data_IF_903418620664
#
_entry.id   IF_903418620664
#
_cell.length_a   1.000
_cell.length_b   1.000
_cell.length_c   1.000
_cell.angle_alpha   90.00
_cell.angle_beta   90.00
_cell.angle_gamma   90.00
#
_symmetry.space_group_name_H-M   'P 1'
#
loop_
_entity.id
_entity.type
_entity.pdbx_description
1 polymer ?
#
# COMPACT_ATOMS: atom_id res chain seq x y z
N UNK A 1 23.77 27.53 -15.31
CA UNK A 1 22.89 26.14 -15.21
C UNK A 1 22.38 26.13 -13.94
N UNK A 2 20.92 26.64 -13.59
CA UNK A 2 19.97 26.59 -12.90
C UNK A 2 19.80 24.54 -12.24
N UNK A 3 20.10 24.54 -10.94
CA UNK A 3 19.76 22.77 -10.34
C UNK A 3 18.71 22.77 -9.52
N UNK A 4 17.80 21.78 -10.27
CA UNK A 4 16.63 21.36 -9.51
C UNK A 4 16.90 20.17 -8.42
N UNK A 5 16.86 20.85 -7.01
CA UNK A 5 16.83 20.21 -5.86
C UNK A 5 15.43 20.12 -5.07
N UNK A 6 16.09 18.51 -4.53
CA UNK A 6 14.71 18.36 -3.05
C UNK A 6 15.01 19.78 -2.21
N UNK A 7 13.81 19.52 -0.82
CA UNK A 7 14.11 20.34 0.39
C UNK A 7 15.53 20.02 0.98
N UNK A 8 15.62 18.92 0.56
CA UNK A 8 17.35 18.25 2.04
C UNK A 8 18.29 18.48 1.05
N UNK A 9 18.56 18.98 -0.12
CA UNK A 9 19.64 19.48 -1.34
C UNK A 9 19.64 18.35 -2.70
N UNK A 10 19.67 17.26 -2.09
CA UNK A 10 19.52 16.05 -3.56
C UNK A 10 19.09 16.80 -4.09
N UNK A 11 19.69 16.06 -5.70
CA UNK A 11 18.89 16.73 -7.11
C UNK A 11 17.15 15.92 -7.08
N UNK A 12 16.67 17.13 -7.72
CA UNK A 12 15.09 16.40 -7.58
C UNK A 12 15.05 14.77 -8.78
N UNK A 13 15.83 15.19 -9.72
CA UNK A 13 15.52 14.03 -10.48
C UNK A 13 15.19 14.38 -11.87
N UNK A 14 15.76 14.09 -13.29
CA UNK A 14 14.77 14.02 -14.19
C UNK A 14 13.20 13.32 -14.49
N UNK A 15 12.90 12.29 -13.45
CA UNK A 15 11.65 11.78 -13.26
C UNK A 15 11.25 11.46 -11.79
N UNK A 16 9.75 12.26 -11.53
CA UNK A 16 9.25 11.63 -10.57
C UNK A 16 7.86 11.14 -10.85
N UNK A 17 7.62 10.47 -9.63
CA UNK A 17 6.00 9.99 -9.57
C UNK A 17 5.23 10.79 -8.78
N UNK A 18 4.19 11.19 -8.73
CA UNK A 18 3.28 11.33 -8.20
C UNK A 18 1.74 11.56 -8.50
N UNK A 19 0.75 11.23 -7.50
CA UNK A 19 -0.77 11.01 -7.44
C UNK A 19 -1.37 11.77 -7.16
N UNK A 20 -2.71 11.80 -7.57
CA UNK A 20 -3.82 12.85 -6.84
C UNK A 20 -3.88 13.50 -5.55
N UNK A 21 -3.51 14.74 -5.72
CA UNK A 21 -3.60 16.02 -4.68
C UNK A 21 -2.53 15.73 -3.60
N UNK A 22 -1.31 15.55 -4.54
CA UNK A 22 0.02 15.36 -3.91
C UNK A 22 0.77 16.85 -3.90
N UNK A 23 1.66 17.33 -3.25
CA UNK A 23 2.34 18.43 -3.22
C UNK A 23 3.97 18.54 -2.76
N UNK A 24 4.66 18.35 -3.87
CA UNK A 24 5.86 18.40 -3.73
C UNK A 24 6.76 19.81 -3.76
N UNK A 25 7.48 19.88 -2.59
CA UNK A 25 7.70 21.23 -2.69
C UNK A 25 9.83 21.02 -2.87
N UNK A 26 10.20 21.72 -3.64
CA UNK A 26 11.70 21.73 -4.59
C UNK A 26 12.37 23.19 -4.24
N UNK A 27 13.81 23.10 -4.48
CA UNK A 27 14.03 24.22 -4.63
C UNK A 27 14.78 24.64 -6.24
N UNK A 28 14.87 25.15 -6.70
CA UNK A 28 15.58 25.82 -7.63
C UNK A 28 16.90 26.72 -7.61
N UNK A 29 17.92 26.31 -7.44
CA UNK A 29 19.66 26.69 -7.42
C UNK A 29 20.24 27.53 -8.86
N UNK A 30 20.11 29.13 -9.29
CA UNK A 30 20.72 29.33 -10.04
C UNK A 30 19.57 30.53 -10.47
N UNK A 31 20.20 31.38 -11.06
CA UNK A 31 19.57 32.67 -11.69
C UNK A 31 19.58 32.59 -13.26
N UNK A 32 18.69 33.21 -13.97
CA UNK A 32 18.39 32.77 -15.44
C UNK A 32 19.55 34.19 -15.50
N UNK A 33 19.88 34.74 -17.33
CA UNK A 33 20.66 35.97 -17.90
C UNK A 33 20.36 37.32 -16.95
N UNK A 34 19.13 37.61 -16.78
CA UNK A 34 18.61 38.64 -16.42
C UNK A 34 19.42 38.88 -14.52
N UNK A 35 20.06 37.85 -13.95
CA UNK A 35 19.71 37.70 -12.48
C UNK A 35 18.22 37.76 -11.58
N UNK A 36 17.51 37.43 -12.52
CA UNK A 36 15.97 37.35 -12.07
C UNK A 36 15.74 35.33 -12.25
N UNK A 37 14.93 35.09 -11.24
CA UNK A 37 14.79 33.49 -11.14
C UNK A 37 13.88 33.09 -12.34
N UNK A 38 14.45 31.80 -12.36
CA UNK A 38 13.62 31.18 -13.58
C UNK A 38 12.25 31.14 -13.58
N UNK A 39 10.87 31.15 -14.38
CA UNK A 39 10.09 30.68 -13.98
C UNK A 39 9.91 29.57 -14.88
N UNK A 40 9.30 28.02 -13.84
CA UNK A 40 9.12 26.68 -14.31
C UNK A 40 7.29 26.75 -14.55
N UNK A 41 7.14 26.01 -15.66
CA UNK A 41 5.89 25.82 -15.94
C UNK A 41 5.66 24.20 -16.73
N UNK A 42 4.71 23.35 -15.78
CA UNK A 42 3.76 22.51 -16.49
C UNK A 42 3.19 22.74 -17.65
N UNK A 43 3.02 21.79 -18.14
CA UNK A 43 2.61 21.67 -19.76
C UNK A 43 0.99 21.22 -19.50
N UNK A 44 0.92 20.73 -19.09
CA UNK A 44 -0.45 20.45 -18.30
C UNK A 44 -1.47 21.31 -17.02
N UNK A 45 -2.35 21.12 -17.16
CA UNK A 45 -3.22 21.69 -16.28
C UNK A 45 -3.20 21.02 -14.84
N UNK A 46 -3.04 19.69 -15.17
CA UNK A 46 -3.47 18.73 -13.92
C UNK A 46 -2.10 19.00 -13.00
N UNK A 47 -1.15 19.35 -13.64
CA UNK A 47 0.06 20.02 -12.54
C UNK A 47 0.17 21.44 -12.42
N UNK A 48 0.29 21.67 -11.44
CA UNK A 48 0.73 23.06 -11.29
C UNK A 48 1.79 23.39 -10.77
N UNK A 49 2.66 24.54 -11.10
CA UNK A 49 3.99 24.54 -10.71
C UNK A 49 3.28 26.41 -9.52
N UNK A 50 3.62 26.14 -8.04
CA UNK A 50 3.08 27.14 -7.34
C UNK A 50 4.78 28.29 -6.41
N UNK A 51 5.22 28.83 -6.84
CA UNK A 51 6.07 29.68 -5.96
C UNK A 51 6.01 30.46 -4.22
N UNK A 52 6.64 29.30 -4.08
CA UNK A 52 6.96 29.43 -2.20
C UNK A 52 7.25 30.58 -1.37
N UNK A 53 8.97 30.76 -2.12
CA UNK A 53 9.46 31.98 -1.72
C UNK A 53 10.45 32.42 -3.00
N UNK A 54 10.71 33.36 -3.35
CA UNK A 54 11.13 34.06 -4.33
C UNK A 54 11.32 35.03 -4.20
N UNK A 55 12.52 35.21 -3.95
CA UNK A 55 13.96 36.97 -4.29
C UNK A 55 14.82 36.72 -4.89
N UNK A 56 14.92 37.68 -5.83
CA UNK A 56 16.30 37.81 -6.56
C UNK A 56 17.55 37.87 -5.95
N UNK A 57 17.39 38.73 -4.96
CA UNK A 57 19.04 38.42 -4.37
C UNK A 57 19.38 37.96 -3.78
N UNK A 58 18.72 36.27 -3.76
CA UNK A 58 18.97 35.31 -3.71
C UNK A 58 19.08 34.46 -4.39
N UNK A 59 20.64 33.28 -4.63
CA UNK A 59 20.73 32.39 -5.83
C UNK A 59 18.97 31.26 -6.15
N UNK A 60 18.59 30.80 -4.57
CA UNK A 60 17.87 29.98 -4.91
C UNK A 60 16.37 30.86 -4.41
N UNK A 61 15.98 29.74 -4.96
CA UNK A 61 13.84 30.02 -4.25
C UNK A 61 13.64 28.28 -4.53
N UNK A 62 11.96 28.73 -4.00
CA UNK A 62 11.45 27.41 -3.74
C UNK A 62 10.05 27.54 -4.28
N UNK A 63 9.91 26.76 -4.76
CA UNK A 63 8.53 26.21 -5.80
C UNK A 63 7.53 24.63 -5.20
N UNK A 64 6.81 24.71 -5.73
CA UNK A 64 5.75 23.42 -5.08
C UNK A 64 5.47 22.94 -6.56
N UNK A 65 5.29 21.93 -6.82
CA UNK A 65 4.45 21.00 -7.67
C UNK A 65 2.99 20.51 -6.94
N UNK A 66 2.09 20.86 -7.16
CA UNK A 66 0.77 20.60 -7.04
C UNK A 66 -0.35 19.64 -7.55
N UNK A 67 -0.58 18.64 -7.82
CA UNK A 67 -1.23 17.71 -8.80
C UNK A 67 -2.99 17.98 -8.32
N UNK A 68 -3.75 18.11 -8.92
CA UNK A 68 -4.73 18.03 -8.74
C UNK A 68 -5.40 17.09 -8.52
N UNK A 69 -6.44 17.56 -7.27
CA UNK A 69 -6.48 16.18 -6.08
C UNK A 69 -7.86 15.01 -6.97
N UNK A 70 -8.72 15.77 -7.79
CA UNK A 70 -9.74 14.41 -8.43
C UNK A 70 -9.69 14.19 -10.17
N UNK A 71 -9.94 13.49 -10.72
CA UNK A 71 -10.68 13.11 -11.99
C UNK A 71 -9.06 12.17 -12.87
N UNK A 72 -7.97 12.19 -12.49
CA UNK A 72 -7.72 11.01 -13.10
C UNK A 72 -7.29 9.75 -12.62
N UNK A 73 -8.23 9.27 -13.46
CA UNK A 73 -8.59 7.87 -13.72
C UNK A 73 -7.28 6.66 -14.19
N UNK A 74 -6.53 7.59 -15.12
CA UNK A 74 -5.11 7.04 -15.90
C UNK A 74 -3.91 7.53 -15.62
N UNK A 75 -2.89 7.08 -15.94
CA UNK A 75 -1.89 7.57 -16.14
C UNK A 75 -1.26 8.55 -17.00
N UNK A 76 -0.91 9.91 -16.36
CA UNK A 76 -0.73 10.86 -17.30
C UNK A 76 1.10 11.15 -17.39
N UNK A 77 1.39 11.57 -18.27
CA UNK A 77 3.36 12.05 -18.12
C UNK A 77 3.08 13.82 -18.59
N UNK A 78 3.43 14.36 -17.45
CA UNK A 78 3.41 16.16 -17.81
C UNK A 78 4.73 16.20 -17.93
N UNK A 79 5.23 17.22 -18.46
CA UNK A 79 6.69 18.04 -18.27
C UNK A 79 6.30 19.05 -18.06
N UNK A 80 7.57 19.40 -16.61
CA UNK A 80 7.67 20.97 -16.31
C UNK A 80 9.34 21.55 -17.06
N UNK A 81 8.68 22.60 -17.59
CA UNK A 81 10.20 23.08 -18.06
C UNK A 81 10.20 24.67 -17.54
N UNK A 82 11.72 25.05 -17.75
CA UNK A 82 11.98 26.27 -17.29
C UNK A 82 12.05 27.24 -18.46
N UNK A 83 11.58 28.93 -17.94
CA UNK A 83 11.91 29.84 -19.06
C UNK A 83 12.35 30.74 -18.21
N UNK A 84 13.39 31.57 -19.07
CA UNK A 84 14.12 32.64 -18.82
C UNK A 84 12.76 33.88 -18.87
N UNK A 85 13.07 35.06 -17.36
CA UNK A 85 12.29 36.00 -17.96
C UNK A 85 13.22 37.31 -18.24
N UNK A 86 12.28 38.21 -18.95
CA UNK A 86 12.86 39.78 -18.90
C UNK A 86 12.92 40.34 -17.63
N UNK A 87 12.89 41.37 -17.60
CA UNK A 87 13.24 42.69 -16.57
C UNK A 87 12.01 42.40 -15.94
N UNK A 88 10.61 42.70 -16.06
CA UNK A 88 9.32 42.51 -15.36
C UNK A 88 8.81 41.37 -14.71
N UNK A 89 9.89 40.17 -15.21
CA UNK A 89 9.98 38.43 -14.81
C UNK A 89 8.82 38.28 -15.24
N UNK A 90 8.47 38.37 -17.00
CA UNK A 90 7.61 37.75 -17.89
C UNK A 90 8.32 36.71 -18.50
N UNK A 91 7.76 35.55 -18.66
CA UNK A 91 8.49 34.30 -19.18
C UNK A 91 8.82 34.16 -20.74
N UNK A 92 9.92 33.92 -21.30
CA UNK A 92 10.22 34.47 -22.64
C UNK A 92 10.55 32.84 -23.22
N UNK A 93 11.76 33.25 -23.25
CA UNK A 93 12.54 32.05 -24.41
C UNK A 93 12.66 30.73 -22.95
N UNK A 94 12.12 29.65 -23.30
CA UNK A 94 12.31 27.97 -22.91
C UNK A 94 13.86 28.20 -22.21
N UNK A 95 14.44 28.47 -21.38
CA UNK A 95 15.87 27.86 -20.47
C UNK A 95 16.39 26.46 -21.44
N UNK A 96 16.95 26.10 -22.05
CA UNK A 96 17.67 24.82 -22.65
C UNK A 96 18.62 24.21 -21.69
N UNK A 97 19.01 25.04 -20.95
CA UNK A 97 20.38 24.67 -19.70
C UNK A 97 19.80 24.03 -18.77
N UNK A 98 18.60 24.39 -18.11
CA UNK A 98 17.80 24.07 -16.91
C UNK A 98 17.18 22.75 -17.73
N UNK A 99 17.45 21.19 -16.99
CA UNK A 99 16.82 20.17 -17.16
C UNK A 99 15.24 20.05 -17.22
N UNK A 100 14.80 19.31 -18.30
CA UNK A 100 13.18 19.54 -18.36
C UNK A 100 12.99 18.58 -16.90
N UNK A 101 11.87 18.74 -15.89
CA UNK A 101 11.33 17.34 -15.48
C UNK A 101 10.38 16.77 -16.27
N UNK A 102 10.28 15.53 -15.95
CA UNK A 102 8.97 14.69 -16.41
C UNK A 102 8.22 14.17 -15.44
N UNK A 103 6.89 14.65 -14.99
CA UNK A 103 6.50 13.90 -13.83
C UNK A 103 5.34 13.21 -14.53
N UNK A 104 5.18 11.34 -13.97
CA UNK A 104 4.27 11.16 -13.98
C UNK A 104 3.33 10.68 -12.69
N UNK A 105 1.66 11.14 -13.26
CA UNK A 105 0.72 11.22 -12.44
C UNK A 105 0.07 9.55 -12.22
N UNK A 106 0.63 9.06 -11.48
CA UNK A 106 -1.04 7.95 -11.38
C UNK A 106 -2.09 8.28 -10.81
N UNK A 107 -3.15 6.80 -11.31
CA UNK A 107 -3.89 7.25 -10.20
C UNK A 107 -4.10 6.62 -8.51
N UNK A 108 -4.76 6.70 -7.93
CA UNK A 108 -5.17 5.76 -6.80
C UNK A 108 -5.49 4.76 -7.01
N UNK A 109 -4.52 3.60 -6.17
CA UNK A 109 -5.44 2.38 -5.97
C UNK A 109 -6.42 2.78 -5.20
N UNK A 110 -7.70 1.93 -5.81
CA UNK A 110 -9.35 2.02 -5.19
C UNK A 110 -9.78 0.25 -4.61
N UNK A 111 -9.64 0.50 -3.37
CA UNK A 111 -9.93 -0.84 -2.77
C UNK A 111 -11.53 -0.96 -3.32
N UNK A 112 -11.51 -2.84 -3.13
CA UNK A 112 -12.97 -2.97 -3.94
C UNK A 112 -14.12 -2.47 -2.84
N UNK A 113 -15.27 -2.36 -3.37
CA UNK A 113 -16.45 -1.94 -2.45
C UNK A 113 -16.89 -3.03 -1.15
N UNK A 114 -16.83 -2.30 0.11
CA UNK A 114 -16.32 -2.68 1.45
C UNK A 114 -17.27 -4.50 1.53
N UNK A 115 -18.52 -4.35 0.77
CA UNK A 115 -19.37 -5.41 1.21
C UNK A 115 -19.20 -6.48 0.22
N UNK A 116 -18.08 -6.86 -0.15
CA UNK A 116 -17.54 -7.70 -0.96
C UNK A 116 -17.02 -8.92 -0.31
N UNK A 117 -16.83 -10.06 -0.89
CA UNK A 117 -15.70 -10.98 -0.15
C UNK A 117 -14.33 -10.09 -0.71
N UNK A 118 -13.98 -9.76 -2.05
CA UNK A 118 -13.11 -8.85 -2.16
C UNK A 118 -12.36 -7.78 -1.33
N UNK A 119 -13.30 -7.25 -1.20
CA UNK A 119 -13.09 -5.57 0.05
C UNK A 119 -12.91 -5.67 1.34
N UNK A 120 -13.60 -6.72 1.98
CA UNK A 120 -13.56 -7.92 3.43
C UNK A 120 -11.76 -8.28 2.97
N UNK A 121 -11.42 -9.21 2.13
CA UNK A 121 -9.99 -9.77 2.63
C UNK A 121 -9.17 -8.58 2.42
N UNK A 122 -9.24 -7.71 1.00
CA UNK A 122 -8.54 -7.06 0.84
C UNK A 122 -7.81 -5.74 2.15
N UNK A 123 -9.16 -5.64 2.83
CA UNK A 123 -8.72 -4.49 3.94
C UNK A 123 -8.07 -5.47 4.88
N UNK A 124 -8.37 -6.66 5.54
CA UNK A 124 -8.40 -8.11 6.44
C UNK A 124 -6.49 -8.26 6.35
N UNK A 125 -6.27 -8.04 4.62
CA UNK A 125 -5.19 -8.83 4.16
C UNK A 125 -3.69 -7.60 4.33
N UNK A 126 -4.46 -6.22 3.84
CA UNK A 126 -3.82 -5.13 4.33
C UNK A 126 -3.16 -5.39 5.77
N UNK A 127 -4.12 -5.23 6.75
CA UNK A 127 -3.87 -4.90 8.53
C UNK A 127 -3.28 -6.05 9.41
N UNK A 128 -3.77 -7.56 8.39
CA UNK A 128 -3.23 -8.42 9.63
C UNK A 128 -1.93 -8.91 9.21
N UNK A 129 -1.52 -7.97 8.16
CA UNK A 129 -0.03 -8.39 7.77
C UNK A 129 1.16 -7.29 8.36
N UNK A 130 2.13 -7.38 8.27
CA UNK A 130 3.27 -6.73 8.49
C UNK A 130 3.33 -5.40 7.61
N UNK A 131 3.06 -4.23 7.91
CA UNK A 131 3.17 -3.41 6.64
C UNK A 131 4.95 -2.75 6.75
N UNK A 132 5.24 -2.21 5.62
CA UNK A 132 6.54 -2.49 5.31
C UNK A 132 7.50 -1.88 6.32
N UNK A 133 6.69 -0.55 7.09
CA UNK A 133 7.41 -0.15 8.08
C UNK A 133 7.41 -0.64 9.43
N UNK A 134 6.76 -1.85 9.73
CA UNK A 134 6.77 -2.82 10.97
C UNK A 134 8.52 -3.32 10.80
N UNK A 135 8.75 -3.43 11.90
CA UNK A 135 10.34 -4.43 12.18
C UNK A 135 10.29 -5.60 11.88
N UNK A 136 8.90 -6.19 11.70
CA UNK A 136 8.59 -8.01 11.59
C UNK A 136 8.65 -8.17 9.84
N UNK A 137 8.53 -6.81 8.67
CA UNK A 137 8.49 -6.80 7.75
C UNK A 137 9.83 -7.44 6.83
N UNK A 138 10.08 -8.48 6.31
CA UNK A 138 11.18 -8.70 5.92
C UNK A 138 11.07 -8.28 4.30
N UNK A 139 10.30 -8.31 3.80
CA UNK A 139 10.27 -8.19 1.91
C UNK A 139 8.90 -8.33 1.38
N UNK A 140 8.69 -7.30 0.08
CA UNK A 140 7.59 -7.64 -0.15
C UNK A 140 6.88 -9.19 -0.63
N UNK A 141 7.96 -10.27 -1.20
CA UNK A 141 7.14 -11.54 -1.63
C UNK A 141 6.96 -12.53 -0.25
N UNK A 142 7.59 -12.08 0.81
CA UNK A 142 7.50 -12.30 2.30
C UNK A 142 5.87 -12.11 2.57
N UNK A 143 5.72 -10.56 2.47
CA UNK A 143 4.57 -10.43 2.75
C UNK A 143 3.53 -10.79 2.08
N UNK A 144 2.83 -10.86 0.64
CA UNK A 144 2.55 -11.53 -0.53
C UNK A 144 2.44 -12.74 -0.18
N UNK A 145 3.17 -13.58 0.35
CA UNK A 145 3.24 -15.52 0.69
C UNK A 145 2.14 -15.69 2.04
N UNK A 146 2.23 -14.43 3.18
CA UNK A 146 1.93 -14.77 4.06
C UNK A 146 0.03 -14.32 4.13
N UNK A 147 0.16 -13.24 3.34
CA UNK A 147 -1.65 -12.95 2.57
C UNK A 147 -2.33 -13.98 1.76
N UNK A 148 -1.32 -14.52 0.62
CA UNK A 148 -2.24 -15.88 0.23
C UNK A 148 -2.16 -17.14 1.40
N UNK A 149 -1.02 -17.30 2.06
CA UNK A 149 -1.38 -18.64 3.01
C UNK A 149 -3.05 -17.88 4.17
N UNK A 150 -3.00 -16.70 4.95
CA UNK A 150 -3.95 -16.18 5.52
C UNK A 150 -5.33 -16.82 4.53
N UNK A 151 -5.46 -16.58 3.41
CA UNK A 151 -6.52 -16.87 2.79
C UNK A 151 -6.71 -18.27 2.94
N UNK A 152 -5.88 -19.36 2.35
CA UNK A 152 -5.64 -20.76 2.55
C UNK A 152 -6.35 -20.71 4.44
N UNK A 153 -5.60 -20.44 5.03
CA UNK A 153 -6.53 -20.38 6.33
C UNK A 153 -7.74 -20.48 6.38
N UNK A 154 -8.15 -19.31 5.79
CA UNK A 154 -9.89 -19.30 5.79
C UNK A 154 -10.48 -20.27 5.06
N UNK A 155 -10.07 -20.61 3.67
CA UNK A 155 -11.11 -21.54 3.12
C UNK A 155 -10.89 -23.15 3.65
N UNK A 156 -9.56 -23.16 4.51
CA UNK A 156 -9.18 -24.76 5.07
C UNK A 156 -10.06 -24.79 6.15
N UNK A 157 -10.64 -23.59 7.13
CA UNK A 157 -11.32 -23.43 7.83
C UNK A 157 -13.18 -23.98 7.69
N UNK A 158 -13.38 -22.90 6.36
CA UNK A 158 -15.00 -23.14 5.79
C UNK A 158 -14.37 -24.66 5.79
N UNK A 159 -14.05 -25.50 4.60
CA UNK A 159 -14.13 -26.70 4.11
C UNK A 159 -13.91 -27.85 5.19
N UNK A 160 -13.64 -28.06 6.44
CA UNK A 160 -13.28 -28.46 7.54
C UNK A 160 -14.40 -28.38 8.48
N UNK A 161 -15.14 -26.92 8.25
CA UNK A 161 -16.31 -26.86 9.03
C UNK A 161 -15.71 -25.46 10.26
N UNK A 162 -16.36 -24.44 9.79
CA UNK A 162 -16.45 -23.43 10.84
C UNK A 162 -16.64 -23.14 11.78
N UNK A 163 -17.72 -24.17 12.67
CA UNK A 163 -17.60 -24.49 13.90
C UNK A 163 -16.52 -24.63 14.66
N UNK A 164 -15.43 -25.66 13.96
CA UNK A 164 -14.12 -26.05 14.50
C UNK A 164 -12.87 -24.98 14.83
N UNK A 165 -13.59 -23.19 14.35
CA UNK A 165 -13.05 -22.27 14.53
C UNK A 165 -13.64 -21.60 15.53
N UNK A 166 -14.48 -21.35 16.13
CA UNK A 166 -15.67 -20.63 16.72
C UNK A 166 -15.77 -19.43 15.94
N UNK A 167 -16.37 -20.45 14.50
CA UNK A 167 -17.37 -19.20 13.66
C UNK A 167 -18.38 -20.19 13.49
N UNK A 168 -19.33 -20.74 14.30
CA UNK A 168 -20.27 -21.30 14.16
C UNK A 168 -21.41 -20.61 13.03
N UNK A 169 -22.19 -20.95 12.31
CA UNK A 169 -22.57 -20.65 11.35
C UNK A 169 -22.21 -19.93 9.60
N UNK A 170 -20.64 -19.69 9.66
CA UNK A 170 -19.92 -19.01 8.37
C UNK A 170 -19.81 -19.98 7.79
N UNK A 171 -20.04 -19.50 6.53
CA UNK A 171 -20.57 -20.68 5.05
C UNK A 171 -19.73 -19.96 4.25
N UNK A 172 -18.99 -18.68 4.10
CA UNK A 172 -18.14 -17.96 3.12
C UNK A 172 -17.14 -17.58 3.90
N UNK A 173 -16.16 -16.89 3.04
CA UNK A 173 -15.20 -15.71 3.90
C UNK A 173 -15.42 -14.60 4.38
N UNK A 174 -16.64 -13.98 3.82
CA UNK A 174 -17.28 -12.46 4.39
C UNK A 174 -17.69 -12.58 5.59
N UNK A 175 -18.45 -13.54 5.99
CA UNK A 175 -18.92 -14.25 7.66
C UNK A 175 -18.22 -14.94 8.47
N UNK A 176 -17.22 -15.60 8.04
CA UNK A 176 -15.90 -16.36 8.37
C UNK A 176 -14.99 -15.10 8.96
N UNK A 177 -14.85 -13.98 8.20
CA UNK A 177 -13.79 -12.80 8.78
C UNK A 177 -14.93 -12.26 9.61
N UNK A 178 -15.70 -11.85 9.32
CA UNK A 178 -16.94 -10.99 10.35
C UNK A 178 -17.02 -11.95 11.99
N UNK A 179 -16.72 -12.97 11.83
CA UNK A 179 -17.44 -13.59 13.03
C UNK A 179 -16.37 -13.15 14.30
N UNK A 180 -17.27 -13.21 15.27
CA UNK A 180 -16.59 -12.80 16.83
C UNK A 180 -14.84 -13.74 16.92
N UNK A 181 -13.81 -12.89 17.28
CA UNK A 181 -12.70 -13.45 17.77
C UNK A 181 -11.87 -14.45 16.28
N UNK A 182 -12.51 -14.30 14.84
CA UNK A 182 -11.70 -14.70 13.63
C UNK A 182 -10.83 -13.73 13.63
N UNK A 183 -10.80 -12.51 13.21
CA UNK A 183 -10.34 -11.68 12.57
C UNK A 183 -10.31 -10.47 13.77
N UNK A 184 -9.40 -9.83 14.18
CA UNK A 184 -9.37 -8.79 15.05
C UNK A 184 -10.08 -7.28 14.80
N UNK A 185 -10.79 -6.62 15.07
CA UNK A 185 -11.60 -5.63 14.67
C UNK A 185 -12.59 -5.85 13.01
N UNK A 186 -12.53 -6.71 13.02
CA UNK A 186 -13.45 -6.88 11.70
C UNK A 186 -15.15 -8.05 12.11
N UNK A 187 -15.14 -7.22 13.65
CA UNK A 187 -16.39 -8.24 14.18
C UNK A 187 -17.33 -7.15 13.50
N UNK A 188 -17.60 -6.55 13.57
CA UNK A 188 -18.79 -5.36 13.04
C UNK A 188 -18.60 -4.21 11.30
N UNK A 189 -18.06 -5.04 10.79
CA UNK A 189 -17.77 -4.49 9.78
C UNK A 189 -18.95 -4.45 8.79
N UNK A 190 -18.94 -3.19 7.99
CA UNK A 190 -17.96 -2.38 7.48
C UNK A 190 -17.16 -1.78 8.54
N UNK A 191 -17.45 -1.38 9.32
CA UNK A 191 -17.20 -1.01 10.66
C UNK A 191 -16.06 -1.85 11.04
N UNK A 192 -14.89 -1.01 10.69
CA UNK A 192 -13.24 -1.59 11.16
C UNK A 192 -13.14 -0.96 12.15
N UNK A 193 -12.11 -1.70 13.53
CA UNK A 193 -12.12 -1.06 14.84
C UNK A 193 -10.96 0.08 14.24
N UNK A 194 -11.01 1.05 15.19
CA UNK A 194 -10.06 2.40 15.19
C UNK A 194 -8.62 2.18 15.07
N UNK A 195 -8.11 0.98 15.84
CA UNK A 195 -6.19 1.11 15.42
C UNK A 195 -6.00 0.40 14.03
N UNK A 196 -6.69 -0.63 13.57
CA UNK A 196 -7.26 -1.31 12.07
C UNK A 196 -7.08 -0.15 10.95
N UNK A 197 -8.09 0.88 11.46
CA UNK A 197 -8.95 1.55 10.01
C UNK A 197 -7.67 2.49 10.13
N UNK A 198 -7.20 3.16 11.38
CA UNK A 198 -5.87 3.70 10.89
C UNK A 198 -4.33 3.40 10.21
N UNK A 199 -4.17 1.85 10.61
CA UNK A 199 -2.92 1.60 9.94
C UNK A 199 -3.49 1.58 8.37
N UNK A 200 -4.95 0.91 7.97
CA UNK A 200 -5.43 0.71 6.70
C UNK A 200 -5.01 2.12 5.90
N UNK A 201 -5.61 3.04 6.68
CA UNK A 201 -5.42 4.92 6.11
C UNK A 201 -3.96 4.84 5.50
N UNK A 202 -3.27 5.03 6.49
CA UNK A 202 -1.70 5.22 6.36
C UNK A 202 -0.89 4.70 5.53
N UNK A 203 -1.42 3.56 5.51
CA UNK A 203 -1.11 2.10 3.96
C UNK A 203 -1.56 2.71 3.11
N UNK A 204 -2.94 3.35 2.71
CA UNK A 204 -3.20 3.95 1.22
C UNK A 204 -2.39 5.46 1.19
N UNK A 205 -2.48 6.22 2.08
CA UNK A 205 -1.91 7.57 2.59
C UNK A 205 -0.54 7.22 1.70
N UNK A 206 0.11 6.30 2.44
CA UNK A 206 1.68 6.28 1.57
C UNK A 206 1.99 5.70 0.30
N UNK A 207 0.65 4.60 0.22
CA UNK A 207 0.93 4.31 -0.96
C UNK A 207 0.33 4.99 -2.57
N UNK A 208 0.18 6.26 -1.87
CA UNK A 208 -0.58 6.95 -2.88
C UNK A 208 0.23 8.99 -2.61
N UNK A 209 1.39 8.58 -1.98
CA UNK A 209 2.40 10.11 -1.35
C UNK A 209 3.68 9.56 -2.33
N UNK A 210 3.46 10.38 -3.69
CA UNK A 210 5.11 10.13 -4.51
C UNK A 210 6.11 10.92 -3.93
N UNK A 211 6.18 11.50 -2.51
CA UNK A 211 6.81 12.56 -1.77
C UNK A 211 7.47 11.53 -0.98
N UNK A 212 6.80 10.66 -0.57
CA UNK A 212 7.23 9.70 0.79
C UNK A 212 8.54 8.26 0.44
N UNK A 213 9.41 8.52 1.23
CA UNK A 213 10.49 7.62 0.80
C UNK A 213 10.52 6.18 0.10
N UNK A 214 9.09 5.58 1.05
CA UNK A 214 8.82 3.83 0.97
C UNK A 214 7.95 4.15 0.01
N UNK A 215 7.61 5.11 -0.67
CA UNK A 215 5.86 4.93 -1.23
C UNK A 215 5.76 3.53 -1.87
N UNK A 216 6.96 3.42 -2.75
CA UNK A 216 6.77 2.42 -3.99
C UNK A 216 6.82 1.26 -3.46
N UNK A 217 7.58 0.95 -1.99
CA UNK A 217 6.99 -0.56 -1.45
C UNK A 217 5.49 -0.70 -0.61
N UNK A 218 4.85 0.58 0.10
CA UNK A 218 3.30 0.46 -0.36
C UNK A 218 2.67 0.24 -0.69
N UNK A 219 2.87 0.70 -2.26
CA UNK A 219 1.90 0.35 -3.06
C UNK A 219 2.07 -0.80 -3.68
N UNK A 220 3.37 -1.54 -4.22
CA UNK A 220 3.53 -3.01 -4.02
C UNK A 220 2.73 -3.73 -3.08
N UNK A 221 3.09 -3.46 -2.03
CA UNK A 221 2.25 -4.17 -0.72
C UNK A 221 1.13 -4.18 -0.69
N UNK A 222 0.24 -2.62 -0.75
CA UNK A 222 -1.79 -2.78 -1.31
C UNK A 222 -1.80 -3.47 -2.81
N UNK A 223 -1.05 -3.16 -3.55
CA UNK A 223 -1.29 -4.10 -4.92
C UNK A 223 -1.37 -5.84 -4.56
N UNK A 224 -0.38 -6.03 -4.16
CA UNK A 224 -0.29 -7.70 -3.67
C UNK A 224 -1.72 -7.93 -2.81
N UNK A 225 -1.51 -6.86 -2.04
CA UNK A 225 -3.49 -7.80 -1.23
C UNK A 225 -4.49 -7.63 -2.27
N UNK A 226 -4.30 -6.51 -3.18
CA UNK A 226 -5.10 -6.30 -4.16
C UNK A 226 -5.96 -7.45 -4.82
N UNK A 227 -4.31 -8.24 -5.92
CA UNK A 227 -4.50 -9.08 -6.52
C UNK A 227 -4.88 -10.92 -5.90
N UNK A 228 -4.22 -10.72 -4.41
CA UNK A 228 -4.62 -12.22 -3.40
C UNK A 228 -5.99 -11.89 -3.44
N UNK A 229 -6.45 -11.07 -3.23
CA UNK A 229 -7.73 -10.78 -2.22
C UNK A 229 -8.96 -10.93 -3.88
N UNK A 230 -8.41 -10.70 -5.13
CA UNK A 230 -9.29 -10.80 -6.47
C UNK A 230 -8.91 -12.45 -6.62
N UNK A 231 -8.01 -13.22 -6.01
CA UNK A 231 -7.72 -14.80 -6.28
C UNK A 231 -6.32 -14.87 -7.50
N UNK A 232 -6.09 -13.78 -7.92
CA UNK A 232 -5.19 -13.85 -8.39
C UNK A 232 -3.70 -14.00 -7.77
N UNK A 233 -2.41 -15.12 -8.23
CA UNK A 233 -1.60 -15.61 -7.83
C UNK A 233 -1.80 -16.29 -6.59
N UNK A 234 -2.99 -17.00 -6.24
CA UNK A 234 -3.02 -17.94 -5.21
C UNK A 234 -2.44 -18.84 -4.51
N UNK A 235 -0.67 -19.40 -5.57
CA UNK A 235 -0.82 -20.34 -5.00
C UNK A 235 -0.97 -21.84 -4.40
N UNK A 236 -0.50 -22.56 -4.24
CA UNK A 236 -0.98 -24.13 -3.60
C UNK A 236 -0.43 -23.71 -2.20
N UNK A 237 -1.68 -24.53 -1.07
CA UNK A 237 -1.59 -24.42 0.17
C UNK A 237 -0.23 -25.17 0.80
N UNK A 238 1.03 -24.24 1.49
CA UNK A 238 2.10 -25.29 1.72
C UNK A 238 2.03 -25.94 2.53
N UNK A 239 1.25 -26.57 2.99
CA UNK A 239 0.57 -27.43 3.73
C UNK A 239 -0.05 -29.16 3.55
N UNK A 240 0.51 -29.70 3.53
CA UNK A 240 -0.42 -31.55 2.99
C UNK A 240 -1.37 -31.24 3.72
N UNK A 241 -1.59 -31.04 4.91
CA UNK A 241 -2.64 -31.22 5.88
C UNK A 241 -3.83 -30.24 5.96
N UNK A 242 -2.81 -28.89 5.28
CA UNK A 242 -3.60 -27.25 4.86
C UNK A 242 -3.28 -26.45 6.46
N UNK A 243 -3.19 -25.46 6.00
CA UNK A 243 -2.90 -24.27 7.08
C UNK A 243 -4.34 -24.17 7.60
N UNK A 244 -4.54 -23.61 9.00
CA UNK A 244 -5.83 -23.60 9.89
C UNK A 244 -5.73 -22.24 10.92
N UNK A 245 -4.76 -22.04 11.01
CA UNK A 245 -4.54 -20.55 11.62
C UNK A 245 -3.28 -19.66 11.29
N UNK A 246 -3.37 -18.14 11.91
CA UNK A 246 -2.41 -17.44 11.85
C UNK A 246 -2.70 -16.73 13.10
N UNK A 247 -1.14 -16.08 13.74
CA UNK A 247 -0.51 -15.51 14.81
C UNK A 247 0.14 -14.65 14.72
N UNK A 248 -0.11 -13.69 14.80
CA UNK A 248 1.43 -12.53 14.70
C UNK A 248 2.33 -13.22 15.21
N UNK A 249 4.07 -12.76 14.28
CA UNK A 249 5.03 -13.31 15.18
C UNK A 249 5.11 -13.48 16.90
N UNK A 250 5.62 -14.37 17.65
CA UNK A 250 5.97 -14.06 18.76
C UNK A 250 4.61 -13.82 19.61
N UNK A 251 3.04 -13.94 19.16
CA UNK A 251 2.24 -13.96 19.88
C UNK A 251 1.96 -15.16 20.48
N UNK A 252 0.83 -15.48 21.37
CA UNK A 252 0.03 -16.28 22.22
C UNK A 252 -0.12 -17.84 21.00
N UNK A 253 0.00 -18.66 21.23
CA UNK A 253 -0.63 -20.07 20.38
C UNK A 253 -1.73 -20.11 20.31
N UNK A 254 -2.30 -20.40 19.29
CA UNK A 254 -4.07 -20.29 18.90
C UNK A 254 -4.83 -21.53 19.68
N UNK A 255 -4.18 -22.38 20.66
CA UNK A 255 -4.70 -23.80 21.15
C UNK A 255 -4.02 -25.02 21.13
N UNK A 256 -4.29 -26.20 21.50
CA UNK A 256 -4.20 -27.78 21.96
C UNK A 256 -3.49 -28.34 20.66
N UNK A 257 -4.82 -27.78 19.73
CA UNK A 257 -5.32 -28.32 18.33
C UNK A 257 -4.65 -28.22 17.29
N UNK A 258 -3.39 -27.00 17.95
CA UNK A 258 -2.58 -26.45 16.23
C UNK A 258 -1.32 -26.73 16.49
N UNK A 259 -0.44 -27.14 15.69
CA UNK A 259 1.14 -27.10 15.81
C UNK A 259 1.67 -26.39 14.50
N UNK A 260 2.66 -25.57 15.14
CA UNK A 260 3.02 -24.56 13.83
C UNK A 260 3.79 -25.12 12.92
N UNK A 261 3.50 -24.54 11.57
CA UNK A 261 4.03 -24.84 10.68
C UNK A 261 5.22 -24.44 10.41
N UNK A 262 4.94 -22.92 10.04
CA UNK A 262 6.28 -21.74 9.73
C UNK A 262 5.94 -20.53 10.17
N UNK A 263 6.99 -19.98 10.13
CA UNK A 263 7.03 -17.80 10.45
C UNK A 263 6.91 -17.79 8.65
N UNK A 264 5.88 -16.71 8.72
CA UNK A 264 6.18 -15.98 7.17
C UNK A 264 5.39 -14.75 7.14
N UNK A 265 6.29 -13.01 7.02
CA UNK A 265 5.65 -12.32 6.53
C UNK A 265 5.70 -11.38 7.97
N UNK A 266 6.03 -11.72 9.60
CA UNK A 266 5.52 -11.86 10.27
C UNK A 266 4.66 -12.04 10.88
N UNK A 267 4.00 -13.38 10.48
CA UNK A 267 3.37 -14.10 11.23
C UNK A 267 3.75 -15.92 11.45
N UNK A 268 3.17 -16.17 12.20
CA UNK A 268 3.26 -17.74 12.52
C UNK A 268 1.95 -18.42 12.01
N UNK A 269 2.64 -19.39 11.29
CA UNK A 269 1.42 -20.55 10.90
C UNK A 269 1.10 -21.76 11.15
N UNK A 270 -0.14 -21.85 11.34
CA UNK A 270 -0.28 -23.61 12.20
C UNK A 270 -1.07 -24.85 11.29
N UNK A 271 -0.92 -25.76 11.59
CA UNK A 271 -1.66 -26.82 10.93
C UNK A 271 -2.50 -27.65 12.26
N UNK A 272 -3.13 -28.34 11.94
CA UNK A 272 -3.39 -29.08 13.20
C UNK A 272 -3.33 -30.15 13.34
N UNK A 273 -2.94 -30.73 14.78
CA UNK A 273 -2.21 -32.10 14.93
C UNK A 273 -3.04 -33.05 14.86
N UNK A 274 -2.32 -34.33 14.64
CA UNK A 274 -2.78 -35.89 14.32
C UNK A 274 -4.09 -35.99 14.48
N UNK A 275 -3.91 -35.99 16.28
CA UNK A 275 -4.90 -36.56 17.01
C UNK A 275 -6.02 -35.77 17.31
N UNK A 276 -6.44 -34.11 16.75
CA UNK A 276 -7.29 -33.64 16.56
C UNK A 276 -8.48 -34.32 14.71
N UNK A 277 -7.30 -34.32 14.02
CA UNK A 277 -7.82 -34.69 12.67
C UNK A 277 -8.78 -36.07 12.56
N UNK A 278 -7.48 -37.02 13.31
CA UNK A 278 -8.14 -38.53 14.15
C UNK A 278 -9.63 -38.03 14.58
N UNK A 279 -9.92 -37.02 15.09
CA UNK A 279 -11.06 -37.19 16.35
C UNK A 279 -12.51 -36.67 15.31
N UNK A 280 -12.22 -35.95 13.94
CA UNK A 280 -12.81 -35.61 13.16
C UNK A 280 -13.47 -36.47 12.29
N UNK A 281 -12.76 -37.86 12.54
CA UNK A 281 -13.09 -38.76 11.53
C UNK A 281 -14.21 -39.63 11.96
N UNK A 282 -15.34 -39.63 11.64
CA UNK A 282 -16.50 -40.83 12.25
C UNK A 282 -16.20 -41.95 12.89
N UNK A 283 -16.28 -42.40 13.64
CA UNK A 283 -15.60 -43.27 14.33
C UNK A 283 -16.67 -44.55 14.37
N UNK A 284 -16.19 -45.44 13.23
CA UNK A 284 -16.68 -46.50 12.74
C UNK A 284 -17.63 -47.42 14.00
N UNK A 285 -18.10 -47.46 14.13
CA UNK A 285 -19.68 -48.10 14.82
C UNK A 285 -19.20 -48.97 14.75
N UNK A 286 -18.13 -49.57 15.65
CA UNK A 286 -18.07 -50.99 15.68
C UNK A 286 -19.26 -51.47 16.94
N UNK A 287 -20.52 -52.56 16.23
CA UNK A 287 -21.13 -52.66 17.05
C UNK A 287 -21.08 -54.13 17.40
N UNK A 288 -20.99 -54.29 18.33
CA UNK A 288 -20.23 -55.74 18.92
C UNK A 288 -21.44 -56.86 18.26
#
# INVERSE_FOLDING_TARGET
MAKLLRSNGAPLGAQITLFPGNRLQFKVSGLGPNKKHLVLRSTDSILTVVPLKVDDRRIEQVLRLEVQAHSIVSRHIVHVDAYATDAQGRPQLRDTNTGRVTVEIHPKLVLPEPNTEQGVLARMLIVENASPDHEKYVNQGDARESMQWMVHVLRNRLKLGAQHFAARGATDLTTLIKAKNQVRGFENYPAIAPDQHQMLNRTLDIAHDGTHLRQKEYMAYVASALAVAKGENFGPDPSRTGLYAWRTLDSSHPGQNFQKFQSKGGQDFYTLTEGFLASLQPKNKAKP
#
